data_IF_602237466968
#
_entry.id   IF_602237466968
#
_cell.length_a   1.000
_cell.length_b   1.000
_cell.length_c   1.000
_cell.angle_alpha   90.00
_cell.angle_beta   90.00
_cell.angle_gamma   90.00
#
_symmetry.space_group_name_H-M   'P 1'
#
loop_
_entity.id
_entity.type
_entity.pdbx_description
1 polymer ?
#
# COMPACT_ATOMS: atom_id res chain seq x y z
N UNK A 1 5.74 23.53 -1.28
CA UNK A 1 5.81 22.41 -2.23
C UNK A 1 6.52 21.16 -2.27
N UNK A 2 5.70 19.99 -2.45
CA UNK A 2 5.93 18.63 -2.14
C UNK A 2 6.44 18.08 -3.55
N UNK A 3 7.72 16.80 -3.26
CA UNK A 3 8.42 16.31 -4.42
C UNK A 3 7.85 15.28 -4.89
N UNK A 4 6.27 15.00 -5.06
CA UNK A 4 5.28 14.27 -5.60
C UNK A 4 4.79 14.94 -6.85
N UNK A 5 4.36 15.94 -6.87
CA UNK A 5 3.96 16.80 -7.98
C UNK A 5 4.51 16.16 -9.63
N UNK A 6 5.59 15.97 -9.38
CA UNK A 6 6.48 15.52 -10.79
C UNK A 6 6.37 14.00 -11.22
N UNK A 7 6.03 13.24 -10.66
CA UNK A 7 5.62 11.59 -10.90
C UNK A 7 4.19 11.42 -11.09
N UNK A 8 3.53 11.74 -12.54
CA UNK A 8 2.12 11.74 -12.40
C UNK A 8 1.37 10.03 -11.87
N UNK A 9 1.63 9.87 -10.62
CA UNK A 9 1.04 8.84 -9.66
C UNK A 9 -0.24 9.47 -8.68
N UNK A 10 -1.39 9.04 -9.70
CA UNK A 10 -2.28 9.28 -9.03
C UNK A 10 -2.47 10.62 -8.36
N UNK A 11 -3.77 11.39 -8.96
CA UNK A 11 -4.98 12.24 -8.33
C UNK A 11 -5.78 11.36 -7.65
N UNK A 12 -5.60 11.24 -6.52
CA UNK A 12 -6.19 9.98 -5.57
C UNK A 12 -5.35 9.54 -4.41
N UNK A 13 -5.20 10.75 -2.96
CA UNK A 13 -4.91 10.40 -2.24
C UNK A 13 -5.59 9.51 -1.41
N UNK A 14 -6.62 8.70 -1.60
CA UNK A 14 -7.81 8.03 -0.77
C UNK A 14 -7.19 6.47 -1.65
N UNK A 15 -6.81 5.96 -0.64
CA UNK A 15 -6.82 4.54 -0.12
C UNK A 15 -8.02 3.83 -0.79
N UNK A 16 -7.50 2.87 -1.76
CA UNK A 16 -8.45 1.80 -2.71
C UNK A 16 -9.48 1.00 -2.10
N UNK A 17 -9.26 0.90 -0.72
CA UNK A 17 -9.98 -0.07 0.25
C UNK A 17 -10.87 0.51 0.94
N UNK A 18 -10.93 1.80 1.46
CA UNK A 18 -11.65 2.85 2.28
C UNK A 18 -11.62 4.19 2.09
N UNK A 19 -11.14 4.50 1.23
CA UNK A 19 -11.14 5.75 1.45
C UNK A 19 -10.28 6.77 1.84
N UNK A 20 -9.64 5.98 3.06
CA UNK A 20 -9.00 7.05 4.35
C UNK A 20 -7.83 7.83 2.99
N UNK A 21 -6.83 8.41 3.72
CA UNK A 21 -5.46 8.98 3.17
C UNK A 21 -4.53 8.00 3.17
N UNK A 22 -4.54 7.48 1.88
CA UNK A 22 -3.25 6.53 0.96
C UNK A 22 -1.77 6.52 1.45
N UNK A 23 -1.80 6.69 2.52
CA UNK A 23 -0.15 7.43 3.39
C UNK A 23 0.32 5.45 3.83
N UNK A 24 1.92 5.52 3.76
CA UNK A 24 2.15 4.85 4.46
C UNK A 24 2.12 4.23 5.43
N UNK A 25 1.59 5.01 6.90
CA UNK A 25 1.68 5.38 7.98
C UNK A 25 0.17 4.08 8.22
N UNK A 26 -1.08 4.38 7.05
CA UNK A 26 -2.04 3.64 7.04
C UNK A 26 -2.32 2.32 6.43
N UNK A 27 -1.05 2.23 5.71
CA UNK A 27 -0.76 1.10 4.75
C UNK A 27 -0.08 0.12 5.46
N UNK A 28 0.70 0.68 6.31
CA UNK A 28 1.70 -0.37 6.82
C UNK A 28 1.01 -0.44 8.78
N UNK A 29 0.74 0.29 9.29
CA UNK A 29 0.10 0.36 10.40
C UNK A 29 -1.36 0.36 10.70
N UNK A 30 -2.30 1.28 9.87
CA UNK A 30 -3.51 1.59 10.32
C UNK A 30 -4.31 0.57 9.96
N UNK A 31 -4.26 0.24 8.61
CA UNK A 31 -5.07 -0.49 7.64
C UNK A 31 -4.98 -2.20 8.31
N UNK A 32 -6.49 -2.83 8.89
CA UNK A 32 -6.83 -3.92 8.97
C UNK A 32 -6.23 -5.02 7.85
N UNK A 33 -6.80 -4.81 6.61
CA UNK A 33 -6.34 -6.05 5.56
C UNK A 33 -5.13 -6.57 5.70
N UNK A 34 -4.34 -5.59 6.49
CA UNK A 34 -2.89 -6.24 6.84
C UNK A 34 -2.06 -6.85 8.10
N UNK A 35 -3.57 -6.57 8.86
CA UNK A 35 -3.15 -6.90 10.40
C UNK A 35 -2.37 -8.20 10.60
N UNK A 36 -2.80 -9.28 9.84
CA UNK A 36 -2.53 -10.72 9.84
C UNK A 36 -0.90 -10.81 9.82
N UNK A 37 -0.26 -10.31 8.26
CA UNK A 37 1.51 -10.10 8.10
C UNK A 37 1.86 -9.86 8.96
N UNK A 38 1.00 -8.19 9.84
CA UNK A 38 1.80 -7.46 10.92
C UNK A 38 1.94 -8.10 12.30
N UNK A 39 0.62 -8.61 12.49
CA UNK A 39 0.99 -9.87 13.66
C UNK A 39 1.73 -10.27 13.60
N UNK A 40 2.17 -11.04 12.79
CA UNK A 40 2.89 -12.24 12.47
C UNK A 40 4.39 -11.61 12.63
N UNK A 41 4.83 -10.34 12.32
CA UNK A 41 6.31 -9.98 12.70
C UNK A 41 6.07 -9.19 13.81
N UNK A 42 5.08 -8.93 14.24
CA UNK A 42 4.74 -8.31 16.13
C UNK A 42 5.50 -9.37 16.82
N UNK A 43 4.98 -10.50 16.88
CA UNK A 43 5.00 -11.74 17.51
C UNK A 43 6.56 -12.48 17.26
N UNK A 44 7.10 -12.40 15.99
CA UNK A 44 8.35 -12.68 16.06
C UNK A 44 9.39 -11.40 16.45
N UNK A 45 8.91 -10.36 16.48
CA UNK A 45 10.03 -8.94 16.95
C UNK A 45 9.87 -8.68 18.33
N UNK A 46 8.78 -9.46 18.98
CA UNK A 46 8.59 -9.60 20.88
C UNK A 46 8.22 -8.11 21.08
N UNK A 47 7.39 -7.09 19.59
CA UNK A 47 7.08 -5.61 19.68
C UNK A 47 5.94 -5.14 19.25
N UNK A 48 4.98 -4.80 19.26
CA UNK A 48 3.77 -3.86 18.78
C UNK A 48 4.75 -2.82 17.75
N UNK A 49 4.37 -3.07 16.06
CA UNK A 49 5.48 -2.37 15.45
C UNK A 49 4.36 -0.83 14.77
N UNK A 50 5.08 0.59 14.93
CA UNK A 50 4.98 1.73 14.83
C UNK A 50 5.28 2.28 13.81
N UNK A 51 5.21 3.29 13.56
CA UNK A 51 5.84 4.35 12.40
C UNK A 51 7.53 4.85 13.43
N UNK A 52 7.08 5.21 14.47
CA UNK A 52 7.97 6.56 15.87
C UNK A 52 9.20 5.32 15.97
N UNK A 53 8.44 3.69 16.07
CA UNK A 53 9.54 2.61 16.91
C UNK A 53 10.11 1.38 15.48
N UNK A 54 9.58 1.44 14.24
CA UNK A 54 10.11 0.84 13.08
C UNK A 54 11.63 1.23 13.22
N UNK A 55 12.18 1.57 12.80
CA UNK A 55 13.53 1.98 12.54
C UNK A 55 14.45 1.07 13.76
N UNK A 56 13.77 1.32 15.48
CA UNK A 56 14.69 0.90 15.95
C UNK A 56 14.61 0.00 16.36
N UNK A 57 12.95 -0.99 15.95
CA UNK A 57 13.57 -2.22 16.07
C UNK A 57 13.94 -3.17 15.07
N UNK A 58 13.99 -2.93 13.72
CA UNK A 58 14.94 -2.78 12.64
C UNK A 58 16.51 -2.87 12.91
N UNK A 59 17.09 -2.27 13.77
CA UNK A 59 18.05 -2.01 14.16
C UNK A 59 18.72 -2.60 15.09
N UNK A 60 17.89 -3.19 16.23
CA UNK A 60 18.27 -4.20 17.13
C UNK A 60 19.04 -5.75 16.89
N UNK A 61 17.94 -5.72 15.87
CA UNK A 61 18.63 -7.15 15.17
C UNK A 61 18.41 -7.40 13.96
N UNK A 62 19.63 -7.89 13.02
CA UNK A 62 19.68 -8.53 11.50
C UNK A 62 18.45 -9.23 11.09
N UNK A 63 18.14 -10.25 12.19
CA UNK A 63 16.60 -10.84 12.02
C UNK A 63 15.44 -10.04 11.67
N UNK A 64 15.32 -9.11 12.83
CA UNK A 64 13.78 -8.20 12.53
C UNK A 64 14.13 -7.36 11.52
N UNK A 65 15.48 -6.51 10.98
CA UNK A 65 15.44 -5.95 9.37
C UNK A 65 14.94 -6.58 8.18
N UNK A 66 15.46 -8.44 8.37
CA UNK A 66 14.62 -9.22 7.39
C UNK A 66 13.66 -9.39 7.40
N UNK A 67 12.80 -9.80 8.69
CA UNK A 67 11.33 -9.54 9.00
C UNK A 67 10.44 -8.89 8.56
N UNK A 68 11.19 -7.39 8.98
CA UNK A 68 10.59 -6.41 8.73
C UNK A 68 10.41 -5.98 6.97
N UNK A 69 11.15 -5.82 6.54
CA UNK A 69 11.53 -5.83 5.57
C UNK A 69 10.72 -6.28 4.27
N UNK A 70 10.54 -8.06 4.97
CA UNK A 70 10.09 -8.60 3.82
C UNK A 70 8.70 -8.73 4.07
N UNK A 71 8.01 -7.99 5.41
CA UNK A 71 6.39 -7.75 5.81
C UNK A 71 6.01 -6.70 4.86
N UNK A 72 7.02 -5.51 4.87
CA UNK A 72 6.61 -4.07 3.68
C UNK A 72 6.71 -4.51 2.30
N UNK A 73 7.57 -5.46 2.17
CA UNK A 73 7.78 -5.92 0.47
C UNK A 73 6.40 -6.73 0.18
N UNK A 74 6.25 -7.30 1.13
CA UNK A 74 4.77 -8.14 0.86
C UNK A 74 3.48 -7.59 0.48
N UNK A 75 3.42 -6.47 1.74
CA UNK A 75 2.20 -5.70 1.04
C UNK A 75 1.89 -4.64 0.15
N UNK A 76 3.96 -4.16 -0.41
CA UNK A 76 3.58 -3.35 -1.47
C UNK A 76 3.52 -3.52 -2.71
N UNK A 77 3.79 -4.79 -2.77
CA UNK A 77 3.39 -5.86 -4.08
C UNK A 77 1.85 -6.24 -4.46
N UNK A 78 1.56 -6.48 -3.12
CA UNK A 78 0.30 -6.93 -3.39
C UNK A 78 -0.65 -5.87 -3.30
N UNK A 79 -0.64 -5.09 -2.38
CA UNK A 79 -1.23 -3.66 -2.96
C UNK A 79 -1.20 -3.02 -4.47
N UNK A 80 0.34 -3.15 -4.49
CA UNK A 80 0.64 -2.27 -6.31
C UNK A 80 -0.19 -3.39 -7.63
N UNK A 81 0.06 -4.72 -6.75
CA UNK A 81 -1.41 -5.76 -7.79
C UNK A 81 -3.05 -5.15 -7.78
N UNK A 82 -2.85 -5.07 -6.56
CA UNK A 82 -4.59 -4.55 -6.69
C UNK A 82 -4.88 -3.26 -7.39
N UNK A 83 -3.68 -2.35 -7.41
CA UNK A 83 -4.40 -1.25 -8.09
C UNK A 83 -4.33 -1.21 -9.34
N UNK A 84 -2.98 -1.91 -9.72
CA UNK A 84 -2.99 -2.30 -11.32
C UNK A 84 -3.87 -2.83 -11.91
N UNK A 85 -4.74 -4.05 -11.18
CA UNK A 85 -5.79 -5.00 -11.81
C UNK A 85 -6.92 -3.60 -11.89
N UNK A 86 -7.34 -2.96 -10.72
CA UNK A 86 -8.14 -1.98 -10.60
C UNK A 86 -7.97 -0.86 -12.00
N UNK A 87 -6.68 -0.20 -12.29
CA UNK A 87 -6.59 0.48 -13.24
C UNK A 87 -6.93 -0.08 -14.68
N UNK A 88 -6.25 -1.26 -15.12
CA UNK A 88 -6.77 -2.03 -15.72
C UNK A 88 -8.29 -2.12 -15.90
N UNK A 89 -8.93 -2.68 -15.32
CA UNK A 89 -10.40 -2.44 -15.29
C UNK A 89 -11.19 -1.81 -15.64
N UNK A 90 -11.12 -0.46 -15.09
CA UNK A 90 -11.45 0.73 -14.95
C UNK A 90 -10.94 1.56 -16.30
N UNK A 91 -9.82 1.28 -17.23
CA UNK A 91 -9.33 1.58 -18.75
C UNK A 91 -10.26 0.53 -19.35
N UNK A 92 -10.56 -0.63 -19.24
CA UNK A 92 -11.05 -1.52 -20.21
C UNK A 92 -13.04 -0.81 -20.14
N UNK A 93 -13.28 -0.15 -18.92
CA UNK A 93 -14.53 0.18 -19.14
C UNK A 93 -14.79 1.21 -19.77
N UNK A 94 -13.73 2.46 -19.43
CA UNK A 94 -13.75 3.24 -20.37
C UNK A 94 -13.84 3.49 -21.86
N UNK A 95 -13.10 2.67 -22.20
CA UNK A 95 -13.02 2.04 -23.77
C UNK A 95 -14.48 1.25 -24.12
N UNK A 96 -14.98 0.61 -23.46
CA UNK A 96 -16.36 -0.19 -23.62
C UNK A 96 -17.40 1.14 -23.70
N UNK A 97 -17.75 1.98 -22.75
CA UNK A 97 -18.41 3.22 -23.02
C UNK A 97 -18.36 3.96 -23.84
N UNK A 98 -17.17 4.26 -24.17
CA UNK A 98 -16.82 5.37 -25.60
C UNK A 98 -17.16 4.42 -27.00
N UNK A 99 -17.22 3.29 -27.11
CA UNK A 99 -17.40 2.30 -28.38
C UNK A 99 -19.15 2.20 -28.40
N UNK A 100 -20.03 2.36 -27.12
CA UNK A 100 -21.56 1.96 -27.10
C UNK A 100 -21.81 3.64 -27.34
N UNK A 101 -20.93 4.52 -27.39
CA UNK A 101 -21.30 6.26 -27.89
C UNK A 101 -20.79 6.28 -29.20
N UNK A 102 -21.93 5.68 -30.47
CA UNK A 102 -20.96 5.92 -31.37
C UNK A 102 -21.33 7.33 -32.49
N UNK A 103 -20.53 7.89 -33.06
CA UNK A 103 -20.61 9.27 -33.60
C UNK A 103 -22.01 9.51 -34.26
N UNK A 104 -22.48 10.46 -33.79
CA UNK A 104 -23.87 11.48 -34.24
C UNK A 104 -23.20 11.63 -35.89
#
# INVERSE_FOLDING_TARGET
MSYVAGIGKRRGSTCMYCQENDDVEHTLFGWHKWHGWRHEVEIQVGRRLTADNLIEAMLEKVENWKLIVEYMRKIMTCKGKHERKEKEENAALRFTRHKRQGPN
#
